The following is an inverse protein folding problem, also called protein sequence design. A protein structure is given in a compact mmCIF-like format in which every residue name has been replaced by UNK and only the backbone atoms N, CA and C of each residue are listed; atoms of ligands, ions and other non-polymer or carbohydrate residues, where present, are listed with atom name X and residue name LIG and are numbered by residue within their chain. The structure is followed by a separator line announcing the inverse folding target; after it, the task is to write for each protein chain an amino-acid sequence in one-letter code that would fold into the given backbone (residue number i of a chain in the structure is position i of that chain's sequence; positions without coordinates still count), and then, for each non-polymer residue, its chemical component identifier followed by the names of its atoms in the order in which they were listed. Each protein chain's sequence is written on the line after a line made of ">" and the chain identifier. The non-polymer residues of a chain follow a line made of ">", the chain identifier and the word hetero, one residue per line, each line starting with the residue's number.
data_IF_471374653007
#
_entry.id   IF_471374653007
#
_cell.length_a   1.000
_cell.length_b   1.000
_cell.length_c   1.000
_cell.angle_alpha   90.00
_cell.angle_beta   90.00
_cell.angle_gamma   90.00
#
_symmetry.space_group_name_H-M   'P 1'
#
loop_
_entity.id
_entity.type
_entity.pdbx_description
1 polymer ?
#
# COMPACT_ATOMS: atom_id res chain seq x y z
N UNK A 1 -21.52 10.20 8.65
CA UNK A 1 -20.31 9.65 8.27
C UNK A 1 -20.04 8.44 8.83
N UNK A 2 -20.16 7.35 7.53
CA UNK A 2 -19.40 6.17 7.98
C UNK A 2 -17.77 5.85 7.22
N UNK A 3 -17.33 5.46 8.68
CA UNK A 3 -16.14 5.37 8.91
C UNK A 3 -15.52 3.80 8.79
N UNK A 4 -15.15 3.40 7.59
CA UNK A 4 -14.68 1.75 7.27
C UNK A 4 -13.32 1.54 7.93
N UNK A 5 -12.77 0.98 8.90
CA UNK A 5 -11.85 0.60 9.14
C UNK A 5 -12.10 -1.44 9.42
N UNK A 6 -12.80 -1.65 9.32
CA UNK A 6 -13.13 -3.45 9.18
C UNK A 6 -12.43 -4.18 8.45
N UNK A 7 -11.26 -4.15 8.03
CA UNK A 7 -10.40 -4.77 7.03
C UNK A 7 -10.38 -6.08 7.81
N UNK A 8 -9.15 -7.22 7.01
CA UNK A 8 -9.04 -7.22 5.81
C UNK A 8 -9.72 -6.57 4.86
N UNK A 9 -9.45 -5.94 3.55
CA UNK A 9 -10.17 -5.77 2.33
C UNK A 9 -10.22 -6.33 1.26
N UNK A 10 -8.83 -7.36 1.31
CA UNK A 10 -8.42 -8.59 0.19
C UNK A 10 -9.80 -9.54 0.10
N UNK A 11 -9.39 -9.90 -0.78
CA UNK A 11 -10.57 -11.08 -1.22
C UNK A 11 -12.28 -10.65 -0.96
N UNK A 12 -12.30 -9.25 -0.47
CA UNK A 12 -14.19 -8.89 -0.46
C UNK A 12 -14.49 -8.99 -1.82
N UNK A 13 -15.86 -10.00 -2.00
CA UNK A 13 -16.51 -9.73 -3.41
C UNK A 13 -17.30 -8.33 -3.75
N UNK A 14 -17.54 -8.29 -2.44
CA UNK A 14 -19.00 -7.05 -2.41
C UNK A 14 -18.04 -6.02 -1.62
N UNK A 15 -18.50 -4.61 -1.99
CA UNK A 15 -18.29 -3.39 -1.07
C UNK A 15 -19.77 -2.72 -0.14
N UNK A 16 -20.21 -4.12 0.29
CA UNK A 16 -21.29 -4.10 1.27
C UNK A 16 -21.56 -2.54 2.24
N UNK A 17 -20.40 -2.48 2.39
CA UNK A 17 -20.57 -0.91 3.35
C UNK A 17 -20.82 0.29 2.86
N UNK A 18 -20.29 0.13 1.44
CA UNK A 18 -20.36 1.79 0.44
C UNK A 18 -21.53 1.37 -0.19
N UNK A 19 -22.33 0.07 -0.90
CA UNK A 19 -23.71 0.12 -0.98
C UNK A 19 -24.65 0.68 0.03
N UNK A 20 -24.59 0.17 1.05
CA UNK A 20 -25.31 0.38 2.69
C UNK A 20 -25.03 1.71 2.44
N UNK A 21 -23.97 2.24 2.84
CA UNK A 21 -23.73 3.77 2.92
C UNK A 21 -24.45 5.04 1.54
N UNK A 22 -23.86 4.45 0.57
CA UNK A 22 -24.90 5.01 -1.10
C UNK A 22 -26.35 5.18 -0.70
N UNK A 23 -27.31 3.89 -0.51
CA UNK A 23 -28.78 3.86 -0.11
C UNK A 23 -29.24 4.37 1.07
N UNK A 24 -28.21 4.78 2.19
CA UNK A 24 -28.69 5.52 3.02
C UNK A 24 -28.23 6.79 3.12
N UNK A 25 -27.72 7.30 1.58
CA UNK A 25 -27.42 8.89 1.27
C UNK A 25 -26.47 9.35 2.45
N UNK A 26 -25.57 8.31 3.18
CA UNK A 26 -24.81 8.29 3.80
C UNK A 26 -22.94 8.90 3.92
N UNK A 27 -22.58 9.90 4.03
CA UNK A 27 -21.23 10.28 3.60
C UNK A 27 -20.23 8.91 3.73
N UNK A 28 -19.73 7.90 3.03
CA UNK A 28 -18.34 7.59 3.26
C UNK A 28 -16.77 7.75 3.46
N UNK A 29 -16.02 6.77 3.99
CA UNK A 29 -14.76 7.25 3.88
C UNK A 29 -14.21 5.67 4.59
N UNK A 30 -13.09 5.01 3.82
CA UNK A 30 -12.36 3.54 4.00
C UNK A 30 -10.74 3.77 4.04
N UNK A 31 -10.59 3.03 4.55
CA UNK A 31 -9.04 3.08 4.68
C UNK A 31 -8.34 1.73 3.78
N UNK A 32 -8.89 1.04 3.21
CA UNK A 32 -8.49 0.11 2.39
C UNK A 32 -7.52 0.19 1.42
N UNK A 33 -6.45 -0.63 1.59
CA UNK A 33 -5.41 -1.47 1.33
C UNK A 33 -5.49 -2.63 -0.14
N UNK A 34 -6.32 -2.85 -0.25
CA UNK A 34 -6.22 -3.90 -1.64
C UNK A 34 -7.01 -3.24 -2.69
N UNK A 35 -6.01 -4.10 -3.70
CA UNK A 35 -6.06 -3.67 -5.49
C UNK A 35 -7.85 -3.68 -5.93
N UNK A 36 -7.47 -4.81 -5.72
CA UNK A 36 -9.37 -5.20 -6.65
C UNK A 36 -10.37 -4.95 -5.96
N UNK A 37 -10.13 -4.74 -4.68
CA UNK A 37 -11.78 -3.78 -3.77
C UNK A 37 -11.26 -2.22 -3.98
N UNK A 38 -10.60 -1.66 -4.32
CA UNK A 38 -10.36 -0.83 -4.53
C UNK A 38 -11.08 0.20 -5.70
N UNK A 39 -10.92 -0.69 -6.89
CA UNK A 39 -10.98 -0.75 -7.94
C UNK A 39 -13.00 -1.09 -8.49
N UNK A 40 -13.14 -2.24 -7.58
CA UNK A 40 -14.53 -2.19 -7.25
C UNK A 40 -15.85 -1.26 -6.22
N UNK A 41 -14.78 -0.67 -5.86
CA UNK A 41 -15.44 0.79 -4.96
C UNK A 41 -15.60 1.94 -5.47
N UNK A 42 -14.75 1.91 -6.54
CA UNK A 42 -14.31 2.92 -7.60
C UNK A 42 -15.49 3.10 -8.51
N UNK A 43 -15.89 1.86 -9.13
CA UNK A 43 -17.30 1.51 -10.20
C UNK A 43 -18.60 2.53 -9.59
N UNK A 44 -18.65 2.20 -8.12
CA UNK A 44 -19.51 2.64 -7.58
C UNK A 44 -19.72 4.40 -7.69
N UNK A 45 -19.07 4.89 -8.65
CA UNK A 45 -18.61 6.74 -8.39
C UNK A 45 -20.03 7.48 -8.76
N UNK A 46 -20.58 6.74 -10.40
CA UNK A 46 -21.84 6.90 -11.00
C UNK A 46 -22.79 7.45 -9.79
N UNK A 47 -22.81 5.79 -9.35
CA UNK A 47 -24.45 5.71 -8.47
C UNK A 47 -24.45 6.91 -7.35
N UNK A 48 -22.52 6.46 -6.48
CA UNK A 48 -22.63 7.93 -5.32
C UNK A 48 -22.62 9.16 -5.33
N UNK A 49 -22.46 9.46 -7.01
CA UNK A 49 -22.80 11.09 -7.43
C UNK A 49 -24.14 10.79 -7.68
N UNK A 50 -25.07 10.07 -8.34
CA UNK A 50 -26.43 10.50 -8.84
C UNK A 50 -26.90 10.16 -6.88
N UNK A 51 -26.73 9.96 -6.12
CA UNK A 51 -27.27 10.16 -4.96
C UNK A 51 -26.90 10.96 -3.80
N UNK A 52 -25.64 11.80 -4.18
CA UNK A 52 -24.91 13.30 -3.66
C UNK A 52 -24.19 12.19 -2.37
N UNK A 53 -23.68 11.44 -2.97
CA UNK A 53 -23.30 10.91 -1.94
C UNK A 53 -21.75 11.09 -1.69
N UNK A 54 -20.80 11.85 -1.02
CA UNK A 54 -19.46 11.83 -1.24
C UNK A 54 -18.58 10.62 -0.12
N UNK A 55 -17.57 10.28 -0.96
CA UNK A 55 -17.14 8.63 -0.96
C UNK A 55 -15.83 8.77 -1.06
N UNK A 56 -14.73 8.18 -0.21
CA UNK A 56 -13.64 8.40 -0.29
C UNK A 56 -13.26 7.42 0.71
N UNK A 57 -11.99 6.27 -0.82
CA UNK A 57 -11.16 5.35 -0.81
C UNK A 57 -9.78 5.55 -0.68
N UNK A 58 -9.62 4.52 0.30
CA UNK A 58 -8.11 4.00 0.04
C UNK A 58 -7.52 5.12 0.93
N UNK A 59 -7.84 5.97 2.10
CA UNK A 59 -7.88 6.66 3.02
C UNK A 59 -6.95 6.79 4.37
N UNK A 60 -5.73 5.60 4.28
CA UNK A 60 -5.27 5.53 5.32
C UNK A 60 -4.33 5.94 5.01
N UNK A 61 -2.72 5.73 5.46
CA UNK A 61 -1.31 6.35 5.24
C UNK A 61 -0.66 5.99 4.32
N UNK A 62 -0.82 4.62 3.78
CA UNK A 62 -0.48 3.83 2.63
C UNK A 62 -1.19 2.68 2.24
N UNK A 63 -2.37 2.68 1.66
CA UNK A 63 -2.30 4.26 0.95
C UNK A 63 -3.77 5.04 1.28
N UNK A 64 -3.45 6.70 1.35
CA UNK A 64 -3.87 7.43 1.25
C UNK A 64 -3.16 9.05 1.62
N UNK A 65 -2.20 9.22 2.47
CA UNK A 65 -1.14 9.99 2.30
C UNK A 65 -0.47 9.93 1.52
N UNK A 66 0.43 8.48 1.31
CA UNK A 66 1.10 8.28 -0.07
C UNK A 66 0.55 8.69 -1.12
N UNK A 67 -0.98 8.96 -1.68
CA UNK A 67 -1.72 8.93 -3.03
C UNK A 67 -1.21 10.80 -2.86
N UNK A 68 -1.86 11.34 -1.50
CA UNK A 68 -1.78 12.81 -1.06
C UNK A 68 -0.02 13.59 -1.40
N UNK A 69 0.96 12.73 -1.38
CA UNK A 69 1.74 13.20 -1.82
C UNK A 69 2.48 12.87 -3.03
N UNK A 70 1.93 11.72 -3.67
CA UNK A 70 2.31 11.29 -5.08
C UNK A 70 1.58 12.76 -6.09
N UNK A 71 0.23 12.82 -5.88
CA UNK A 71 -0.98 13.94 -6.26
C UNK A 71 0.44 15.15 -6.58
N UNK A 72 1.12 15.87 -4.75
CA UNK A 72 1.57 17.22 -5.07
C UNK A 72 2.80 17.14 -5.44
N UNK A 73 3.67 16.01 -5.62
CA UNK A 73 4.44 16.14 -6.35
C UNK A 73 4.51 16.59 -7.85
N UNK A 74 3.71 15.52 -8.69
CA UNK A 74 3.28 15.49 -10.26
C UNK A 74 2.87 16.94 -10.20
N UNK A 75 1.93 17.56 -8.99
CA UNK A 75 1.32 18.78 -9.19
C UNK A 75 2.49 19.97 -9.71
N UNK A 76 3.45 19.85 -8.39
CA UNK A 76 4.74 20.89 -8.51
C UNK A 76 5.30 20.61 -9.49
N UNK A 77 5.75 19.20 -10.20
CA UNK A 77 6.66 19.06 -11.31
C UNK A 77 6.15 19.75 -12.40
N UNK A 78 4.73 19.92 -12.94
CA UNK A 78 3.42 20.73 -14.05
C UNK A 78 3.41 21.53 -13.86
N UNK A 79 3.59 22.19 -12.35
CA UNK A 79 4.16 23.70 -12.46
C UNK A 79 5.05 24.52 -12.78
N UNK A 80 6.37 23.53 -13.15
CA UNK A 80 7.59 23.79 -13.32
C UNK A 80 8.14 23.12 -14.57
N UNK A 81 7.14 22.70 -15.60
CA UNK A 81 7.13 22.38 -16.51
C UNK A 81 7.75 21.02 -17.04
N UNK A 82 7.82 20.69 -15.66
CA UNK A 82 8.32 18.92 -15.72
C UNK A 82 7.46 18.13 -16.18
N UNK A 83 7.77 17.06 -17.00
CA UNK A 83 7.06 15.72 -17.46
C UNK A 83 6.69 15.23 -16.14
N UNK A 84 6.15 14.64 -15.38
CA UNK A 84 6.44 13.19 -14.16
C UNK A 84 6.76 11.71 -15.76
N UNK A 85 7.77 11.22 -15.64
CA UNK A 85 8.05 10.04 -16.08
C UNK A 85 7.99 8.71 -15.54
N UNK A 86 8.47 8.78 -14.12
CA UNK A 86 8.54 7.73 -13.17
C UNK A 86 8.22 7.85 -11.29
N UNK A 87 7.67 7.68 -11.09
CA UNK A 87 6.74 7.84 -9.87
C UNK A 87 6.82 6.16 -8.82
N UNK A 88 7.62 6.29 -7.65
CA UNK A 88 7.85 4.88 -6.91
C UNK A 88 7.42 5.32 -5.69
N UNK A 89 6.68 4.37 -5.18
CA UNK A 89 6.33 4.32 -3.47
C UNK A 89 7.26 3.08 -2.53
N UNK A 90 8.01 3.83 -1.71
CA UNK A 90 8.66 3.40 -0.94
C UNK A 90 8.14 3.34 0.59
N UNK A 91 7.86 2.28 1.21
CA UNK A 91 7.35 2.02 2.51
C UNK A 91 7.98 1.16 3.73
N UNK A 92 8.23 1.61 4.71
CA UNK A 92 9.08 1.18 5.80
C UNK A 92 8.06 0.85 7.17
N UNK A 93 7.81 -0.50 7.97
CA UNK A 93 7.20 -0.31 9.09
C UNK A 93 8.89 -1.43 10.08
N UNK A 94 8.73 -0.92 11.09
CA UNK A 94 9.38 -1.99 12.25
C UNK A 94 8.15 -2.38 13.14
N UNK A 95 8.01 -3.39 13.30
CA UNK A 95 7.44 -4.59 13.67
C UNK A 95 6.05 -4.72 13.04
N UNK A 96 4.67 -4.82 13.62
CA UNK A 96 3.65 -4.40 13.00
C UNK A 96 3.54 -2.82 12.65
N UNK A 97 4.17 -2.12 13.23
CA UNK A 97 3.90 -0.90 13.22
C UNK A 97 2.87 -0.07 14.22
N UNK A 98 2.71 -0.62 15.33
CA UNK A 98 1.54 -0.35 16.10
C UNK A 98 0.12 -1.20 15.37
N UNK A 99 -0.02 -1.74 13.94
CA UNK A 99 -1.27 -2.20 13.56
C UNK A 99 -1.57 -3.75 13.92
N UNK A 100 -1.24 -4.29 15.02
CA UNK A 100 -1.21 -5.52 15.59
C UNK A 100 -0.92 -6.92 14.18
N UNK A 101 -2.05 -7.65 14.31
CA UNK A 101 -1.87 -8.92 13.88
C UNK A 101 -2.64 -8.22 12.18
N UNK A 102 -3.26 -7.75 12.21
CA UNK A 102 -3.78 -7.36 11.00
C UNK A 102 -3.05 -6.89 9.62
N UNK A 103 -2.06 -6.31 10.21
CA UNK A 103 -0.83 -6.24 9.08
C UNK A 103 -0.08 -7.39 8.57
N UNK A 104 0.03 -8.49 9.31
CA UNK A 104 0.74 -9.76 8.85
C UNK A 104 -0.51 -10.79 7.97
N UNK A 105 -1.86 -10.16 8.67
CA UNK A 105 -2.74 -11.15 7.57
C UNK A 105 -2.47 -10.46 6.36
N UNK A 106 -2.65 -9.08 6.48
CA UNK A 106 -2.60 -8.54 4.85
C UNK A 106 -1.30 -8.90 4.27
N UNK A 107 -0.25 -8.83 4.78
CA UNK A 107 1.01 -8.76 4.36
C UNK A 107 0.85 -10.77 3.59
N UNK A 108 0.66 -11.39 4.31
CA UNK A 108 0.71 -12.44 3.54
C UNK A 108 -0.22 -12.94 2.32
N UNK A 109 -1.55 -12.47 2.79
CA UNK A 109 -2.50 -11.95 1.67
C UNK A 109 -2.41 -11.48 0.06
N UNK A 110 -1.03 -10.45 0.14
CA UNK A 110 -0.43 -9.99 -0.80
C UNK A 110 0.41 -10.66 -1.19
N UNK A 111 1.35 -11.39 -0.64
CA UNK A 111 2.12 -12.95 -0.66
C UNK A 111 1.51 -13.35 -1.62
N UNK A 112 0.15 -13.63 -2.26
CA UNK A 112 -0.64 -14.46 -3.02
C UNK A 112 -0.81 -13.82 -4.40
N UNK A 113 -0.39 -12.86 -4.74
CA UNK A 113 -0.92 -11.78 -5.76
C UNK A 113 -0.01 -11.72 -6.42
N UNK A 114 -0.13 -11.47 -7.79
CA UNK A 114 0.92 -10.69 -8.80
C UNK A 114 1.02 -9.40 -8.50
N UNK A 115 2.05 -9.04 -8.50
CA UNK A 115 2.16 -7.26 -8.29
C UNK A 115 2.00 -6.50 -9.61
N UNK A 116 1.23 -6.03 -9.42
CA UNK A 116 0.81 -5.09 -10.80
C UNK A 116 1.39 -3.66 -10.56
N UNK A 117 2.54 -3.40 -11.44
CA UNK A 117 3.18 -1.98 -11.69
C UNK A 117 3.32 -1.90 -13.43
N UNK A 118 3.44 -0.45 -13.42
CA UNK A 118 3.77 0.27 -14.67
C UNK A 118 5.17 0.38 -15.25
N UNK A 119 4.93 0.07 -16.38
CA UNK A 119 6.67 0.53 -17.44
C UNK A 119 6.41 1.61 -18.33
N UNK A 120 6.85 2.46 -18.84
CA UNK A 120 6.29 3.01 -20.24
C UNK A 120 4.79 3.28 -20.36
N UNK A 121 4.12 3.04 -19.67
CA UNK A 121 2.26 2.74 -19.72
C UNK A 121 1.84 1.57 -20.37
N UNK A 122 2.70 0.56 -20.35
CA UNK A 122 2.57 -0.81 -19.96
C UNK A 122 2.23 -1.71 -18.70
N UNK A 123 0.59 -1.96 -18.43
CA UNK A 123 0.71 -2.74 -17.47
C UNK A 123 1.40 -4.00 -17.25
N UNK A 124 2.53 -4.09 -15.80
CA UNK A 124 3.40 -5.72 -16.09
C UNK A 124 2.92 -6.58 -14.81
N UNK A 125 3.08 -7.47 -14.99
CA UNK A 125 2.81 -8.45 -13.37
C UNK A 125 4.35 -8.53 -13.08
N UNK A 126 4.50 -8.47 -11.88
CA UNK A 126 5.72 -8.80 -11.05
C UNK A 126 5.52 -9.98 -10.43
N UNK A 127 6.47 -10.76 -9.69
CA UNK A 127 6.28 -11.28 -8.83
C UNK A 127 6.35 -10.83 -7.14
N UNK A 128 5.72 -11.14 -6.28
CA UNK A 128 5.74 -10.30 -4.57
C UNK A 128 6.90 -10.40 -4.07
N UNK A 129 7.49 -9.79 -3.51
CA UNK A 129 8.42 -9.75 -2.15
C UNK A 129 9.77 -9.96 -3.34
N UNK A 130 9.96 -9.84 -3.91
CA UNK A 130 11.12 -9.97 -5.20
C UNK A 130 11.13 -8.16 -5.71
N UNK A 131 12.60 -8.30 -6.50
CA UNK A 131 13.11 -6.88 -6.73
C UNK A 131 13.26 -5.94 -6.24
N UNK A 132 14.41 -6.13 -5.28
CA UNK A 132 15.02 -5.40 -3.55
C UNK A 132 15.95 -4.22 -4.38
N UNK A 133 15.50 -3.37 -3.37
CA UNK A 133 16.10 -2.18 -3.60
C UNK A 133 16.50 -1.59 -2.21
N UNK A 134 17.51 -1.27 -2.09
CA UNK A 134 18.13 -0.40 -0.95
C UNK A 134 17.84 0.74 -0.58
N UNK A 135 16.80 1.61 -0.20
CA UNK A 135 16.32 2.91 -0.40
C UNK A 135 16.66 4.08 1.00
N UNK A 136 17.19 5.00 0.96
CA UNK A 136 17.35 5.70 2.35
C UNK A 136 16.24 6.49 2.40
N UNK A 137 15.47 6.00 3.44
CA UNK A 137 14.44 7.08 4.15
C UNK A 137 14.92 8.08 4.89
N UNK A 138 16.00 8.45 4.58
CA UNK A 138 16.26 9.66 5.84
C UNK A 138 17.42 9.74 7.25
N UNK A 139 17.28 10.68 8.18
CA UNK A 139 17.75 10.08 9.24
C UNK A 139 17.48 9.45 10.28
N UNK A 140 15.85 9.34 10.46
CA UNK A 140 15.41 8.36 11.37
C UNK A 140 14.87 7.23 11.24
N UNK A 141 14.84 6.61 9.88
CA UNK A 141 14.66 5.07 9.31
C UNK A 141 16.42 4.50 8.53
N UNK A 142 16.86 5.28 8.12
CA UNK A 142 18.10 4.87 7.26
C UNK A 142 17.40 4.15 6.15
N UNK A 143 19.39 3.28 5.74
CA UNK A 143 18.49 2.64 4.72
C UNK A 143 18.01 1.26 4.59
N UNK A 144 17.30 0.88 4.45
CA UNK A 144 16.43 -0.09 4.18
C UNK A 144 16.20 -1.37 2.77
N UNK A 145 16.18 -2.25 3.17
CA UNK A 145 15.71 -3.49 1.71
C UNK A 145 14.38 -3.14 1.96
N UNK A 146 13.72 -2.98 0.86
CA UNK A 146 12.15 -2.74 0.11
C UNK A 146 12.18 -3.78 -0.63
N UNK A 147 10.77 -4.38 -1.08
CA UNK A 147 10.23 -6.02 -2.25
C UNK A 147 9.41 -5.32 -2.66
N UNK A 148 8.95 -5.64 -3.97
CA UNK A 148 7.55 -5.44 -4.52
C UNK A 148 6.43 -5.64 -3.98
N UNK A 149 5.69 -5.31 -3.81
CA UNK A 149 3.97 -5.86 -3.07
C UNK A 149 2.79 -4.86 -3.98
N UNK A 150 2.05 -5.50 -4.16
CA UNK A 150 0.59 -5.18 -5.01
C UNK A 150 -0.34 -3.79 -3.76
N UNK A 151 -0.40 -3.18 -4.41
CA UNK A 151 -0.72 -1.70 -3.86
C UNK A 151 -1.64 -1.00 -4.74
N UNK A 152 -2.65 -0.64 -4.46
CA UNK A 152 -3.76 0.15 -4.87
C UNK A 152 -3.70 1.40 -5.91
N UNK A 153 -1.98 1.87 -5.16
CA UNK A 153 -2.13 3.68 -5.42
C UNK A 153 -1.04 3.76 -6.83
N UNK A 154 -0.56 2.32 -7.11
CA UNK A 154 -0.01 1.71 -8.32
C UNK A 154 -0.52 2.39 -9.50
N UNK A 155 -1.82 1.87 -9.61
CA UNK A 155 -2.61 2.05 -10.28
C UNK A 155 -3.41 2.88 -10.65
N UNK A 156 -3.90 3.66 -9.34
CA UNK A 156 -4.47 5.25 -9.13
C UNK A 156 -3.56 6.02 -10.04
N UNK A 157 -2.29 6.39 -9.47
CA UNK A 157 -0.82 7.16 -9.92
C UNK A 157 -0.75 7.16 -11.37
N UNK A 158 -1.08 5.64 -11.50
CA UNK A 158 -1.00 5.53 -13.27
C UNK A 158 -2.17 6.31 -13.59
N UNK A 159 -3.22 5.84 -13.36
CA UNK A 159 -4.28 6.05 -14.52
C UNK A 159 -5.02 7.58 -14.03
N UNK A 160 -5.29 7.90 -13.02
CA UNK A 160 -5.25 9.15 -12.64
C UNK A 160 -3.99 10.76 -12.32
N UNK A 161 -2.84 9.95 -11.95
CA UNK A 161 -1.73 11.15 -12.10
C UNK A 161 -1.27 11.12 -13.59
N UNK A 162 -1.85 10.12 -14.61
CA UNK A 162 -0.73 9.99 -15.98
C UNK A 162 0.29 9.37 -16.06
N UNK A 163 0.94 9.04 -14.81
CA UNK A 163 2.86 8.67 -14.55
C UNK A 163 2.73 7.39 -15.22
N UNK A 164 3.35 7.48 -16.09
CA UNK A 164 4.24 6.27 -17.41
C UNK A 164 4.38 4.91 -16.57
N UNK A 165 5.33 4.88 -15.64
CA UNK A 165 5.67 4.06 -15.06
C UNK A 165 5.93 4.34 -13.21
N UNK A 166 5.57 3.43 -12.84
CA UNK A 166 4.64 3.14 -11.32
C UNK A 166 5.11 1.92 -10.72
N UNK A 167 5.58 2.05 -9.44
CA UNK A 167 5.58 0.86 -8.73
C UNK A 167 5.65 1.16 -7.29
N UNK A 168 5.39 0.34 -6.42
CA UNK A 168 5.46 0.51 -5.04
C UNK A 168 6.38 -0.53 -4.47
N UNK A 169 6.87 -0.65 -3.26
CA UNK A 169 8.03 -1.55 -2.51
C UNK A 169 8.04 -1.12 -1.21
N UNK A 170 7.93 -1.88 -0.32
CA UNK A 170 8.07 -2.06 1.30
C UNK A 170 9.23 -3.19 1.62
N UNK A 171 9.24 -2.66 3.22
CA UNK A 171 10.35 -3.06 3.75
C UNK A 171 9.94 -3.25 5.16
N UNK A 172 10.61 -4.25 6.16
CA UNK A 172 9.67 -4.56 7.35
C UNK A 172 11.11 -4.27 8.06
N UNK A 173 11.28 -3.92 10.15
CA UNK A 173 11.92 -4.74 10.29
C UNK A 173 11.22 -5.51 11.88
N UNK A 174 12.23 -6.74 12.28
CA UNK A 174 13.52 -6.73 11.99
C UNK A 174 13.75 -7.65 10.84
N UNK A 175 14.86 -6.91 10.00
CA UNK A 175 15.36 -6.98 8.74
C UNK A 175 15.42 -8.78 8.26
N UNK A 176 15.38 -9.41 8.90
CA UNK A 176 14.88 -11.04 9.07
C UNK A 176 13.36 -11.74 8.41
N UNK A 177 12.55 -10.59 8.73
CA UNK A 177 11.03 -10.90 8.80
C UNK A 177 11.32 -11.05 7.06
N UNK A 178 11.90 -9.58 6.47
CA UNK A 178 11.72 -9.99 5.14
C UNK A 178 12.27 -11.22 4.35
N UNK A 179 13.26 -12.16 5.00
CA UNK A 179 13.54 -13.38 4.40
C UNK A 179 12.75 -14.45 4.91
N UNK A 180 12.01 -13.90 5.42
CA UNK A 180 11.05 -14.88 5.95
C UNK A 180 9.82 -14.61 5.05
N UNK A 181 9.57 -13.28 4.41
CA UNK A 181 8.34 -13.26 3.80
C UNK A 181 8.53 -13.71 2.52
N UNK A 182 9.92 -13.59 1.79
CA UNK A 182 10.73 -13.80 0.56
C UNK A 182 10.82 -15.27 0.67
N UNK A 183 10.76 -16.27 1.46
CA UNK A 183 10.76 -17.62 1.43
C UNK A 183 9.20 -17.77 1.53
N UNK A 184 8.08 -17.31 2.23
CA UNK A 184 6.78 -17.71 2.13
C UNK A 184 6.32 -17.57 0.75
N UNK A 185 6.77 -16.20 -0.51
CA UNK A 185 6.42 -15.69 -1.38
C UNK A 185 6.97 -16.85 -2.64
N UNK A 186 8.06 -17.29 -2.06
CA UNK A 186 9.00 -18.63 -2.93
C UNK A 186 8.50 -20.41 -2.60
N UNK A 187 8.24 -20.33 -1.67
CA UNK A 187 7.78 -21.77 -1.13
C UNK A 187 6.07 -22.45 -0.79
N UNK A 188 5.78 -21.24 -0.09
CA UNK A 188 4.24 -21.74 0.07
C UNK A 188 3.28 -21.94 -1.33
N UNK A 189 2.37 -22.43 -0.94
CA UNK A 189 1.17 -22.67 -2.00
C UNK A 189 0.48 -21.65 -1.87
N UNK A 190 0.31 -20.69 -3.65
CA UNK A 190 0.15 -20.16 -3.82
C UNK A 190 -1.62 -19.76 -2.97
N UNK A 191 -1.89 -21.31 -3.64
CA UNK A 191 -3.63 -21.33 -2.94
C UNK A 191 -3.56 -21.17 -1.36
N UNK A 192 -2.85 -21.43 -0.52
CA UNK A 192 -2.48 -21.13 0.89
C UNK A 192 -2.81 -19.76 1.36
N UNK A 193 -1.78 -18.47 0.68
CA UNK A 193 -1.58 -17.45 0.59
C UNK A 193 -2.89 -16.92 -0.29
N UNK A 194 -3.62 -17.18 -0.63
CA UNK A 194 -5.03 -16.50 -1.16
C UNK A 194 -6.07 -16.41 -0.86
N UNK A 195 -6.35 -17.43 0.40
CA UNK A 195 -7.37 -18.31 1.46
C UNK A 195 -7.09 -17.66 2.46
N UNK A 196 -8.61 -17.03 2.91
CA UNK A 196 -8.17 -15.83 4.30
C UNK A 196 -8.43 -16.71 5.21
N UNK A 197 -9.29 -18.29 5.41
CA UNK A 197 -9.17 -18.64 6.31
C UNK A 197 -8.17 -19.40 7.06
N UNK A 198 -6.85 -19.92 5.93
CA UNK A 198 -5.65 -20.17 6.14
C UNK A 198 -4.66 -19.53 6.32
N UNK A 199 -4.48 -18.07 5.77
CA UNK A 199 -3.95 -17.20 6.44
C UNK A 199 -4.24 -16.46 7.70
N UNK A 200 -5.51 -16.67 8.18
CA UNK A 200 -6.39 -16.35 9.63
C UNK A 200 -5.33 -17.17 10.49
N UNK A 201 -5.34 -18.31 10.13
CA UNK A 201 -4.75 -19.46 11.12
C UNK A 201 -3.22 -19.69 11.15
N UNK A 202 -2.53 -19.34 10.04
CA UNK A 202 -1.26 -19.06 9.91
C UNK A 202 -0.60 -18.00 10.77
N UNK A 203 -1.12 -16.71 10.81
CA UNK A 203 -1.49 -15.32 11.44
C UNK A 203 -1.76 -15.71 13.27
N UNK A 204 -2.78 -16.89 13.38
CA UNK A 204 -2.68 -16.57 14.89
C UNK A 204 -1.69 -18.15 15.28
N UNK A 205 -0.64 -18.58 14.62
CA UNK A 205 0.51 -19.63 14.83
C UNK A 205 1.87 -18.30 15.29
N UNK A 206 2.02 -16.62 14.38
CA UNK A 206 2.90 -16.42 14.40
C UNK A 206 2.74 -15.30 14.87
N UNK A 207 1.22 -14.92 15.54
CA UNK A 207 1.26 -13.61 16.33
C UNK A 207 2.14 -13.66 17.81
N UNK A 208 1.94 -14.54 18.36
CA UNK A 208 2.81 -14.61 19.31
C UNK A 208 4.55 -14.02 19.13
N UNK A 209 4.81 -14.70 18.68
CA UNK A 209 6.40 -14.19 18.20
C UNK A 209 6.32 -12.76 17.37
N UNK A 210 5.19 -12.37 16.66
CA UNK A 210 5.64 -11.29 16.00
C UNK A 210 5.53 -10.00 17.18
N UNK A 211 4.51 -10.14 18.29
CA UNK A 211 3.96 -9.74 19.39
C UNK A 211 5.91 -9.44 20.57
N UNK A 212 6.13 -10.29 20.94
CA UNK A 212 7.30 -10.44 21.31
C UNK A 212 8.96 -9.52 20.53
N UNK A 213 8.53 -9.55 19.06
CA UNK A 213 9.36 -8.91 18.43
C UNK A 213 9.23 -7.57 18.25
N UNK A 214 7.72 -7.43 18.14
CA UNK A 214 7.09 -6.05 18.20
C UNK A 214 8.06 -5.21 19.73
N UNK A 215 7.74 -5.43 20.42
CA UNK A 215 8.57 -4.75 21.64
C UNK A 215 9.96 -4.44 21.70
N UNK A 216 10.23 -5.15 20.91
CA UNK A 216 11.93 -5.20 20.91
C UNK A 216 12.53 -4.12 19.82
N UNK A 217 11.52 -3.93 18.40
CA UNK A 217 12.27 -3.14 17.23
C UNK A 217 11.72 -2.03 17.31
N UNK A 218 10.28 -1.15 18.22
CA UNK A 218 9.95 -0.68 18.10
C UNK A 218 8.84 -0.53 16.87
N UNK A 219 8.24 0.46 16.82
CA UNK A 219 7.06 0.94 15.65
C UNK A 219 7.28 2.25 14.67
N UNK A 220 8.59 2.22 14.33
CA UNK A 220 8.97 2.25 13.43
C UNK A 220 8.31 3.33 12.13
N UNK A 221 7.68 4.17 11.56
CA UNK A 221 6.62 3.92 10.01
C UNK A 221 7.31 5.13 9.61
N UNK A 222 8.27 5.01 8.27
CA UNK A 222 8.53 6.28 7.02
C UNK A 222 7.99 5.55 5.70
N UNK A 223 7.74 6.71 5.13
CA UNK A 223 7.24 6.49 3.99
C UNK A 223 8.19 7.66 3.30
N UNK A 224 8.15 7.47 1.63
CA UNK A 224 9.44 7.99 0.94
C UNK A 224 8.11 7.51 -0.59
N UNK A 225 8.30 8.81 -1.32
CA UNK A 225 7.69 8.98 -2.69
C UNK A 225 8.89 9.46 -4.31
N UNK A 226 9.51 8.98 -4.86
CA UNK A 226 10.32 9.34 -5.85
C UNK A 226 9.45 9.99 -7.37
N UNK A 227 9.88 10.81 -7.33
CA UNK A 227 9.26 11.22 -8.82
C UNK A 227 10.45 11.82 -9.51
N UNK A 228 10.62 10.91 -10.99
CA UNK A 228 11.66 11.44 -11.80
C UNK A 228 10.54 11.87 -13.16
N UNK A 229 11.08 13.16 -13.46
CA UNK A 229 11.02 13.88 -14.84
C UNK A 229 11.74 13.57 -16.19
N UNK A 230 11.24 13.84 -17.10
CA UNK A 230 11.97 13.66 -18.47
C UNK A 230 13.10 14.63 -18.60
N UNK A 231 12.90 15.46 -17.93
CA UNK A 231 14.30 16.88 -17.98
C UNK A 231 15.29 16.45 -16.75
N UNK A 232 15.12 15.10 -16.34
CA UNK A 232 16.30 14.50 -15.49
C UNK A 232 16.06 15.07 -13.83
N UNK A 233 14.87 16.00 -13.64
CA UNK A 233 14.38 16.43 -11.93
C UNK A 233 14.10 15.37 -11.49
N UNK A 234 14.84 14.97 -10.28
CA UNK A 234 14.44 14.16 -9.25
C UNK A 234 14.19 14.72 -7.88
N UNK A 235 12.35 14.34 -7.82
CA UNK A 235 11.82 15.17 -6.00
C UNK A 235 11.37 14.37 -5.40
N UNK A 236 11.94 14.09 -4.07
CA UNK A 236 11.37 13.08 -3.01
C UNK A 236 10.57 13.50 -2.50
N UNK A 237 9.20 13.21 -1.80
CA UNK A 237 8.76 13.17 -0.48
C UNK A 237 9.12 12.53 0.30
N UNK A 238 8.99 12.71 1.63
CA UNK A 238 9.34 11.57 2.32
C UNK A 238 8.51 12.24 3.60
N UNK A 239 8.12 11.12 4.12
CA UNK A 239 7.23 11.40 5.56
C UNK A 239 8.06 10.21 6.81
N UNK A 240 8.29 10.65 7.70
CA UNK A 240 8.69 9.94 8.65
C UNK A 240 8.03 10.22 10.29
N UNK A 241 7.26 9.20 10.79
CA UNK A 241 6.38 9.37 11.74
C UNK A 241 7.48 10.06 13.25
N UNK A 242 7.10 10.81 13.72
CA UNK A 242 7.99 11.67 15.14
C UNK A 242 8.00 10.75 16.30
N UNK A 243 6.99 10.23 16.48
CA UNK A 243 6.89 9.65 17.70
C UNK A 243 7.56 8.06 17.65
N UNK A 244 7.00 7.23 16.46
CA UNK A 244 7.25 5.87 16.11
C UNK A 244 8.62 5.71 15.45
N UNK A 245 9.89 6.63 14.68
CA UNK A 245 10.58 7.18 14.23
C UNK A 245 11.92 7.35 14.97
N UNK A 246 11.78 7.48 16.26
CA UNK A 246 12.77 7.71 17.22
C UNK A 246 13.11 6.31 17.96
#
# INVERSE_FOLDING_TARGET
>A
LVVHTAGPFQREAECTVLQAAISTKTAYIDVCDDMDYSWRAKAFHEEAKAQGVPAITTAGIYPGVSNVMAAELVNAARSEDGEPERLRFFYYTAGSGGAGPTILATSFLLLGEDVIAYNKGEEIKLKPYSGVLNIDFGKGVRKRDVYLLNLPEVKSAHKFLGVPTVSARFGTAPFFWNWGMEAFANFLPVELLRDKDKVGKLVEQIDPLVRAIDGIVGERVSMRVDLECSNGRNTIGLFSHRKLSV
#
